data_IF_101982040006
#
_entry.id   IF_101982040006
#
_cell.length_a   1.000
_cell.length_b   1.000
_cell.length_c   1.000
_cell.angle_alpha   90.00
_cell.angle_beta   90.00
_cell.angle_gamma   90.00
#
_symmetry.space_group_name_H-M   'P 1'
#
loop_
_entity.id
_entity.type
_entity.pdbx_description
1 polymer ?
#
# COMPACT_ATOMS: atom_id res chain seq x y z
N UNK A 1 10.93 2.53 31.44
CA UNK A 1 10.59 1.37 30.58
C UNK A 1 10.90 1.89 28.96
N UNK A 2 11.64 1.42 28.30
CA UNK A 2 12.20 2.19 26.89
C UNK A 2 11.21 2.38 26.06
N UNK A 3 10.59 3.34 25.65
CA UNK A 3 9.84 3.88 24.71
C UNK A 3 10.22 3.23 23.41
N UNK A 4 8.94 1.93 22.58
CA UNK A 4 9.52 1.15 21.65
C UNK A 4 9.24 1.98 19.83
N UNK A 5 10.39 3.05 19.66
CA UNK A 5 10.40 3.75 18.60
C UNK A 5 10.50 2.87 17.32
N UNK A 6 9.96 3.08 16.58
CA UNK A 6 9.52 2.32 15.31
C UNK A 6 9.76 3.28 14.07
N UNK A 7 10.78 2.72 13.23
CA UNK A 7 11.20 3.47 12.12
C UNK A 7 9.68 3.94 10.75
N UNK A 8 9.37 2.76 10.85
CA UNK A 8 8.05 2.96 9.77
C UNK A 8 6.55 1.93 11.28
N UNK A 9 5.88 3.20 10.80
CA UNK A 9 4.34 2.66 11.15
C UNK A 9 3.31 2.58 9.63
N UNK A 10 2.49 1.01 9.41
CA UNK A 10 1.67 1.04 8.45
C UNK A 10 0.03 0.90 9.30
N UNK A 11 -0.77 2.12 8.60
CA UNK A 11 -1.93 1.84 9.36
C UNK A 11 -2.72 1.20 7.78
N UNK A 12 -3.32 -0.22 8.13
CA UNK A 12 -3.82 -0.25 6.32
C UNK A 12 -4.26 -1.81 6.53
N UNK A 13 -4.61 -1.93 5.18
CA UNK A 13 -5.77 -3.36 4.94
C UNK A 13 -4.21 -4.46 5.52
N UNK A 14 -5.09 -5.98 5.72
CA UNK A 14 -4.75 -6.99 5.99
C UNK A 14 -5.73 -8.06 4.71
N UNK A 15 -5.62 -8.46 3.54
CA UNK A 15 -6.10 -9.56 3.01
C UNK A 15 -5.65 -10.66 2.83
N UNK A 16 -6.86 -11.93 2.68
CA UNK A 16 -5.82 -13.35 2.58
C UNK A 16 -6.33 -13.49 1.09
N UNK A 17 -5.57 -13.63 0.21
CA UNK A 17 -5.49 -13.87 -0.97
C UNK A 17 -5.79 -15.26 -1.58
N UNK A 18 -7.49 -16.09 -2.38
CA UNK A 18 -7.77 -17.44 -2.45
C UNK A 18 -7.33 -17.14 -3.74
N UNK A 19 -6.56 -17.60 -4.48
CA UNK A 19 -6.21 -17.89 -5.76
C UNK A 19 -6.16 -19.33 -6.81
N UNK A 20 -7.50 -18.96 -7.60
CA UNK A 20 -7.65 -20.50 -8.08
C UNK A 20 -7.61 -20.02 -9.63
N UNK A 21 -6.25 -20.89 -10.34
CA UNK A 21 -5.89 -21.08 -11.52
C UNK A 21 -6.51 -22.04 -12.38
N UNK A 22 -7.19 -21.41 -13.11
CA UNK A 22 -8.16 -22.02 -14.53
C UNK A 22 -7.52 -21.84 -15.65
N UNK A 23 -8.33 -23.04 -16.50
CA UNK A 23 -7.89 -22.52 -18.36
C UNK A 23 -8.52 -21.01 -19.03
N UNK A 24 -9.62 -20.96 -18.31
CA UNK A 24 -10.24 -19.78 -18.83
C UNK A 24 -11.16 -18.76 -17.24
N UNK A 25 -11.68 -17.76 -17.22
CA UNK A 25 -12.33 -17.20 -16.61
C UNK A 25 -14.34 -17.78 -16.58
N UNK A 26 -14.06 -18.33 -15.60
CA UNK A 26 -15.70 -18.89 -15.81
C UNK A 26 -16.65 -17.84 -16.24
N UNK A 27 -17.75 -18.30 -17.14
CA UNK A 27 -19.15 -17.06 -17.70
C UNK A 27 -20.23 -17.24 -16.68
N UNK A 28 -21.15 -16.19 -16.29
CA UNK A 28 -22.23 -16.15 -15.35
C UNK A 28 -22.86 -17.49 -15.56
N UNK A 29 -23.24 -18.75 -14.36
CA UNK A 29 -23.41 -19.84 -14.23
C UNK A 29 -22.99 -20.47 -14.27
N UNK A 30 -21.42 -20.61 -14.87
CA UNK A 30 -20.86 -21.75 -14.87
C UNK A 30 -20.03 -22.39 -13.80
N UNK A 31 -19.41 -23.24 -13.88
CA UNK A 31 -18.56 -24.37 -12.90
C UNK A 31 -17.75 -24.65 -14.02
N UNK A 32 -16.21 -24.86 -13.57
CA UNK A 32 -15.12 -24.98 -14.04
C UNK A 32 -14.75 -25.59 -13.37
N UNK A 33 -13.58 -26.40 -13.74
CA UNK A 33 -12.10 -27.16 -13.23
C UNK A 33 -11.16 -25.89 -12.88
N UNK A 34 -10.45 -26.50 -12.02
CA UNK A 34 -9.26 -25.26 -12.31
C UNK A 34 -8.28 -26.55 -12.39
N UNK A 35 -7.01 -25.77 -12.17
CA UNK A 35 -5.64 -26.78 -12.17
C UNK A 35 -5.01 -26.46 -11.34
N UNK A 36 -4.99 -25.69 -9.94
CA UNK A 36 -4.65 -25.26 -8.53
C UNK A 36 -5.46 -24.00 -8.21
N UNK A 37 -5.08 -24.78 -6.47
CA UNK A 37 -5.69 -23.45 -5.54
C UNK A 37 -4.17 -23.05 -4.77
N UNK A 38 -4.18 -22.12 -4.22
CA UNK A 38 -3.07 -21.54 -3.23
C UNK A 38 -3.67 -20.58 -2.67
N UNK A 39 -2.83 -19.98 -1.23
CA UNK A 39 -3.38 -19.40 -0.41
C UNK A 39 -2.47 -18.50 -0.51
N UNK A 40 -2.06 -17.20 -0.48
CA UNK A 40 -1.43 -15.71 -0.04
C UNK A 40 -1.86 -14.97 1.00
N UNK A 41 -0.76 -13.89 0.96
CA UNK A 41 -0.81 -12.60 1.82
C UNK A 41 -0.67 -11.37 1.47
N UNK A 42 -1.93 -11.37 0.60
CA UNK A 42 -1.87 -9.86 0.13
C UNK A 42 -2.60 -8.45 0.90
N UNK A 43 -3.34 -7.51 0.67
CA UNK A 43 -3.69 -6.31 1.08
C UNK A 43 -2.24 -5.42 1.37
N UNK A 44 -2.56 -4.16 0.42
CA UNK A 44 -1.34 -2.69 0.56
C UNK A 44 -0.89 -2.51 1.11
N UNK A 45 -1.54 -2.33 2.46
CA UNK A 45 -0.93 -1.96 4.09
C UNK A 45 0.62 -3.23 4.46
N UNK A 46 -0.30 -4.48 4.66
CA UNK A 46 0.53 -5.92 4.90
C UNK A 46 1.64 -5.82 3.82
N UNK A 47 1.38 -5.82 2.71
CA UNK A 47 2.38 -5.51 1.84
C UNK A 47 3.90 -4.78 1.75
N UNK A 48 3.24 -3.65 1.99
CA UNK A 48 4.28 -2.54 2.19
C UNK A 48 4.90 -2.35 3.53
N UNK A 49 4.48 -2.57 4.65
CA UNK A 49 4.99 -3.18 6.12
C UNK A 49 6.04 -4.37 5.82
N UNK A 50 5.32 -5.11 5.19
CA UNK A 50 6.36 -6.57 5.08
C UNK A 50 7.49 -6.09 4.24
N UNK A 51 7.43 -5.45 3.27
CA UNK A 51 8.62 -5.21 2.36
C UNK A 51 9.76 -4.63 3.08
N UNK A 52 8.54 -2.94 3.98
CA UNK A 52 9.72 -2.52 4.73
C UNK A 52 10.47 -3.04 5.75
N UNK A 53 10.24 -4.56 6.68
CA UNK A 53 10.74 -5.15 7.03
C UNK A 53 11.84 -5.63 6.53
N UNK A 54 11.41 -6.40 5.42
CA UNK A 54 12.52 -7.07 4.77
C UNK A 54 13.27 -5.94 4.25
N UNK A 55 14.18 -4.88 4.35
CA UNK A 55 14.53 -3.86 4.07
C UNK A 55 15.12 -3.70 5.52
N UNK A 56 15.44 -4.64 6.36
CA UNK A 56 15.92 -4.23 7.67
C UNK A 56 15.28 -2.78 8.79
N UNK A 57 14.27 -2.28 7.76
CA UNK A 57 13.39 -1.47 9.08
C UNK A 57 12.83 -2.33 9.57
N UNK A 58 12.87 -1.64 11.39
CA UNK A 58 11.96 -1.51 12.41
C UNK A 58 10.57 -1.01 11.83
N UNK A 59 9.56 -1.80 11.99
CA UNK A 59 8.09 -1.41 11.60
C UNK A 59 7.00 -1.74 12.62
N UNK A 60 5.99 -1.45 12.39
CA UNK A 60 4.58 -1.98 12.94
C UNK A 60 3.55 -1.82 12.30
N UNK A 61 2.63 -3.19 12.43
CA UNK A 61 1.39 -2.87 11.59
C UNK A 61 0.23 -2.25 12.37
N UNK A 62 -0.64 -1.44 12.28
CA UNK A 62 -1.71 -1.23 12.73
C UNK A 62 -2.96 -1.44 12.00
N UNK A 63 -3.64 -2.72 12.43
CA UNK A 63 -4.41 -3.28 11.48
C UNK A 63 -5.66 -4.53 12.52
N UNK A 64 -7.05 -4.46 11.72
CA UNK A 64 -7.67 -5.37 12.25
C UNK A 64 -8.03 -6.68 11.61
N UNK A 65 -7.44 -7.84 11.65
CA UNK A 65 -8.03 -9.25 11.20
C UNK A 65 -9.19 -9.42 12.26
N UNK A 66 -9.97 -11.15 11.45
CA UNK A 66 -11.60 -11.41 12.14
C UNK A 66 -10.57 -12.43 13.07
N UNK A 67 -10.80 -12.91 14.11
CA UNK A 67 -10.64 -14.14 15.57
C UNK A 67 -11.01 -14.94 15.07
N UNK A 68 -10.08 -15.75 13.37
CA UNK A 68 -10.69 -16.95 12.69
C UNK A 68 -8.77 -17.15 11.92
N UNK A 69 -9.27 -18.57 11.21
CA UNK A 69 -7.98 -19.15 11.03
C UNK A 69 -7.08 -18.42 10.11
N UNK A 70 -7.88 -17.67 8.95
CA UNK A 70 -6.68 -16.56 8.39
C UNK A 70 -6.28 -15.11 9.33
N UNK A 71 -6.81 -14.93 10.48
CA UNK A 71 -6.26 -13.96 11.05
C UNK A 71 -5.37 -14.40 11.72
N UNK A 72 -5.15 -15.38 12.34
CA UNK A 72 -4.24 -16.00 12.97
C UNK A 72 -2.86 -16.13 12.15
N UNK A 73 -3.06 -17.02 10.96
CA UNK A 73 -1.99 -16.71 10.04
C UNK A 73 -1.96 -15.78 9.54
N UNK A 74 -2.46 -14.58 9.50
CA UNK A 74 -1.70 -13.70 9.54
C UNK A 74 -1.00 -12.81 10.04
N UNK A 75 -0.97 -12.97 11.65
CA UNK A 75 0.14 -12.16 12.74
C UNK A 75 0.81 -13.32 12.24
N UNK A 76 0.83 -14.54 12.18
CA UNK A 76 2.14 -15.37 11.80
C UNK A 76 3.22 -14.76 10.90
N UNK A 77 2.55 -14.77 9.79
CA UNK A 77 3.02 -13.99 8.60
C UNK A 77 4.01 -12.64 9.36
N UNK A 78 3.69 -11.76 9.76
CA UNK A 78 3.84 -10.67 10.00
C UNK A 78 5.05 -10.67 11.27
N UNK A 79 5.13 -11.66 12.15
CA UNK A 79 6.17 -12.03 12.79
C UNK A 79 7.04 -13.01 12.36
N UNK A 80 6.70 -14.03 10.94
CA UNK A 80 7.77 -14.50 10.14
C UNK A 80 8.62 -13.43 9.31
N UNK A 81 8.06 -12.32 8.74
CA UNK A 81 9.01 -10.93 8.05
C UNK A 81 9.06 -10.14 8.68
N UNK A 82 9.26 -10.12 10.64
CA UNK A 82 9.99 -9.38 11.30
C UNK A 82 8.58 -7.99 11.95
N UNK A 83 7.66 -7.71 11.20
CA UNK A 83 6.77 -7.06 11.67
C UNK A 83 5.96 -6.93 13.32
N UNK A 84 6.64 -5.65 13.46
CA UNK A 84 5.99 -5.94 14.94
C UNK A 84 4.05 -5.71 15.02
N UNK A 85 3.55 -6.97 15.92
CA UNK A 85 1.77 -7.03 16.14
C UNK A 85 1.41 -6.77 16.86
N UNK A 86 1.69 -5.98 17.65
CA UNK A 86 1.45 -5.24 18.67
C UNK A 86 0.19 -4.35 19.40
N UNK A 87 -0.10 -3.76 17.62
CA UNK A 87 -1.82 -3.19 17.12
C UNK A 87 -2.54 -3.65 16.27
N UNK A 88 -2.23 -5.18 16.06
CA UNK A 88 -3.20 -6.02 15.16
C UNK A 88 -4.00 -5.99 16.05
N UNK A 89 -5.02 -6.53 15.53
CA UNK A 89 -6.40 -6.77 16.31
C UNK A 89 -7.05 -7.48 15.56
N UNK A 90 -7.97 -7.85 16.53
CA UNK A 90 -8.62 -9.54 15.90
C UNK A 90 -10.20 -8.80 16.42
N UNK A 91 -11.22 -8.97 15.60
CA UNK A 91 -12.56 -9.15 15.78
C UNK A 91 -13.48 -10.05 15.79
N UNK A 92 -14.34 -10.34 16.40
CA UNK A 92 -15.75 -11.83 16.34
C UNK A 92 -16.54 -11.20 15.65
N UNK A 93 -16.50 -9.74 14.91
CA UNK A 93 -17.82 -9.27 14.30
C UNK A 93 -17.51 -9.05 12.57
N UNK A 94 -16.56 -9.44 12.27
CA UNK A 94 -16.17 -9.69 10.86
C UNK A 94 -15.13 -10.92 10.84
N UNK A 95 -14.82 -11.36 9.71
CA UNK A 95 -14.07 -12.27 8.84
C UNK A 95 -12.90 -11.73 8.66
N UNK A 96 -11.77 -12.05 8.59
CA UNK A 96 -10.54 -11.27 7.55
C UNK A 96 -11.19 -11.02 6.64
N UNK A 97 -10.67 -10.04 6.06
CA UNK A 97 -10.48 -9.67 4.65
C UNK A 97 -9.67 -10.95 3.56
N UNK A 98 -10.32 -10.62 2.49
CA UNK A 98 -10.19 -11.76 1.64
C UNK A 98 -10.16 -11.54 0.26
N UNK A 99 -9.21 -11.49 -0.55
CA UNK A 99 -9.75 -11.38 -2.40
C UNK A 99 -9.63 -12.90 -2.94
N UNK A 100 -10.99 -13.15 -3.56
CA UNK A 100 -11.42 -14.36 -4.43
C UNK A 100 -10.80 -13.88 -5.82
N UNK A 101 -9.43 -14.52 -6.12
CA UNK A 101 -8.59 -14.22 -7.36
C UNK A 101 -8.95 -15.43 -8.28
N UNK A 102 -9.55 -15.59 -9.65
CA UNK A 102 -9.19 -16.64 -10.51
C UNK A 102 -8.82 -15.81 -11.16
N UNK A 103 -7.49 -16.73 -12.42
CA UNK A 103 -6.66 -16.38 -12.78
C UNK A 103 -6.81 -17.09 -14.02
N UNK A 104 -6.69 -17.08 -15.27
CA UNK A 104 -6.96 -17.68 -16.27
C UNK A 104 -5.24 -18.22 -17.28
N UNK A 105 -5.02 -19.28 -17.73
CA UNK A 105 -3.97 -19.27 -18.57
C UNK A 105 -3.52 -18.09 -19.87
N UNK A 106 -4.33 -17.24 -20.03
CA UNK A 106 -3.82 -15.90 -20.45
C UNK A 106 -3.32 -14.96 -19.85
N UNK A 107 -3.20 -15.00 -18.37
CA UNK A 107 -3.32 -13.99 -17.37
C UNK A 107 -4.38 -13.22 -17.18
N UNK A 108 -5.17 -13.26 -17.40
CA UNK A 108 -6.33 -12.33 -17.46
C UNK A 108 -6.69 -13.04 -15.45
N UNK A 109 -7.50 -11.89 -14.80
CA UNK A 109 -7.68 -12.03 -13.82
C UNK A 109 -9.42 -11.49 -13.57
N UNK A 110 -10.19 -12.22 -12.69
CA UNK A 110 -11.16 -11.75 -12.02
C UNK A 110 -10.88 -11.63 -10.68
N UNK A 111 -11.31 -10.62 -9.68
CA UNK A 111 -10.93 -10.77 -8.61
C UNK A 111 -12.25 -9.68 -7.70
N UNK A 112 -12.81 -10.55 -6.88
CA UNK A 112 -13.59 -10.18 -5.61
C UNK A 112 -13.18 -9.88 -4.16
N UNK A 113 -13.28 -8.75 -3.73
CA UNK A 113 -12.69 -8.21 -2.83
C UNK A 113 -13.54 -8.04 -1.45
N UNK A 114 -13.70 -9.16 -0.84
CA UNK A 114 -14.37 -8.65 0.81
C UNK A 114 -13.77 -7.77 1.94
N UNK A 115 -13.99 -6.88 1.93
CA UNK A 115 -12.47 -6.05 3.08
C UNK A 115 -13.10 -6.96 4.54
N UNK A 116 -14.18 -6.93 5.14
CA UNK A 116 -13.83 -7.66 6.29
C UNK A 116 -13.43 -6.80 7.60
N UNK A 117 -13.05 -7.62 8.49
CA UNK A 117 -12.56 -6.65 9.11
C UNK A 117 -11.28 -5.72 9.34
N UNK A 118 -11.25 -5.43 8.17
CA UNK A 118 -10.30 -3.70 7.85
C UNK A 118 -11.21 -2.93 7.64
N UNK A 119 -12.74 -3.15 7.73
CA UNK A 119 -13.55 -2.19 7.59
C UNK A 119 -14.03 -1.51 9.41
N UNK A 120 -13.31 -2.38 10.50
CA UNK A 120 -13.50 -2.30 11.52
C UNK A 120 -12.62 -1.61 12.24
N UNK A 121 -11.38 -1.20 11.98
CA UNK A 121 -10.19 -0.81 12.04
C UNK A 121 -10.86 0.73 12.56
N UNK A 122 -10.51 1.39 13.47
CA UNK A 122 -11.10 2.64 14.15
C UNK A 122 -10.73 3.67 14.61
N UNK A 123 -11.31 4.77 15.31
CA UNK A 123 -10.88 5.66 16.28
C UNK A 123 -9.96 4.48 17.44
N UNK A 124 -10.50 3.47 18.16
CA UNK A 124 -10.16 2.75 19.79
C UNK A 124 -8.83 2.80 18.88
N UNK A 125 -8.50 1.47 17.86
CA UNK A 125 -7.03 1.38 17.84
C UNK A 125 -6.37 2.53 17.35
N UNK A 126 -6.93 3.62 16.77
CA UNK A 126 -5.48 4.30 16.50
C UNK A 126 -5.22 5.08 17.92
N UNK A 127 -5.93 5.44 19.02
CA UNK A 127 -6.05 5.71 19.99
C UNK A 127 -4.46 4.70 21.07
N UNK A 128 -5.03 3.86 20.29
CA UNK A 128 -3.94 2.51 20.96
C UNK A 128 -2.77 2.72 20.47
N UNK A 129 -2.96 2.65 19.38
CA UNK A 129 -1.77 3.23 18.54
C UNK A 129 -0.93 4.52 18.18
N UNK A 130 -1.37 5.41 19.14
CA UNK A 130 -1.02 7.17 19.13
C UNK A 130 0.53 7.30 19.43
N UNK A 131 0.91 6.22 20.78
CA UNK A 131 2.20 6.39 20.75
C UNK A 131 3.33 5.94 19.66
N UNK A 132 2.97 4.61 19.45
CA UNK A 132 3.77 4.46 17.74
C UNK A 132 3.75 5.31 17.12
N UNK A 133 2.60 5.80 16.48
CA UNK A 133 2.03 6.60 15.31
C UNK A 133 3.11 8.32 15.98
N UNK A 134 2.92 8.69 17.05
CA UNK A 134 3.51 9.95 17.24
C UNK A 134 4.76 10.28 17.03
N UNK A 135 5.77 9.02 17.68
CA UNK A 135 7.53 9.08 17.09
C UNK A 135 8.04 7.94 16.50
N UNK A 136 7.29 7.18 15.27
CA UNK A 136 7.68 6.82 14.12
C UNK A 136 8.77 8.13 13.26
N UNK A 137 9.16 7.62 12.51
CA UNK A 137 9.61 7.97 11.49
C UNK A 137 8.96 8.84 10.52
N UNK A 138 8.09 7.80 9.81
CA UNK A 138 7.54 7.49 8.73
C UNK A 138 5.99 6.54 9.02
N UNK A 139 4.87 7.87 8.67
CA UNK A 139 3.54 6.90 8.51
C UNK A 139 2.87 6.06 7.24
N UNK A 140 2.57 5.28 6.97
CA UNK A 140 2.37 4.69 5.57
C UNK A 140 0.74 4.55 5.61
N UNK A 141 -0.04 5.26 4.92
CA UNK A 141 -1.23 4.87 4.84
C UNK A 141 -1.75 4.63 3.24
N UNK A 142 -3.13 3.69 3.44
CA UNK A 142 -3.99 3.62 1.85
C UNK A 142 -5.18 3.73 2.04
N UNK A 143 -6.18 3.48 0.76
CA UNK A 143 -7.68 3.40 0.70
C UNK A 143 -7.88 1.91 0.99
N UNK A 144 -7.75 0.56 1.41
CA UNK A 144 -8.20 -0.40 1.90
C UNK A 144 -9.28 -0.54 2.92
N UNK A 145 -9.16 0.53 4.18
CA UNK A 145 -10.01 0.43 5.24
C UNK A 145 -10.87 1.97 5.18
N UNK A 146 -11.61 2.13 6.25
CA UNK A 146 -12.40 2.99 5.88
C UNK A 146 -11.59 4.59 5.65
N UNK A 147 -11.70 5.56 4.59
CA UNK A 147 -11.43 6.81 4.50
C UNK A 147 -10.60 7.67 5.45
N UNK A 148 -11.86 7.81 6.66
CA UNK A 148 -12.02 8.34 7.46
C UNK A 148 -10.72 7.94 8.64
N UNK A 149 -10.80 6.46 8.86
CA UNK A 149 -9.68 5.94 9.68
C UNK A 149 -8.26 6.46 9.35
N UNK A 150 -7.93 6.42 7.55
CA UNK A 150 -6.62 6.49 7.19
C UNK A 150 -6.52 8.08 7.05
N UNK A 151 -7.46 8.99 7.37
CA UNK A 151 -7.27 10.51 7.68
C UNK A 151 -7.06 10.80 8.59
N UNK A 152 -7.76 10.15 9.57
CA UNK A 152 -7.50 10.07 11.32
C UNK A 152 -5.75 10.35 11.77
N UNK A 153 -5.51 8.79 10.90
CA UNK A 153 -3.87 8.73 11.13
C UNK A 153 -3.35 9.40 10.95
N UNK A 154 -3.12 9.82 9.55
CA UNK A 154 -2.37 10.83 8.80
C UNK A 154 -2.45 11.99 9.30
N UNK A 155 -3.04 12.54 9.98
CA UNK A 155 -3.68 14.04 10.63
C UNK A 155 -2.45 13.60 11.79
N UNK A 156 -3.04 12.59 12.87
CA UNK A 156 -2.49 12.10 13.76
C UNK A 156 -0.74 12.43 14.02
N UNK A 157 -0.10 11.57 12.61
CA UNK A 157 1.13 11.90 12.30
C UNK A 157 1.84 13.46 11.54
N UNK A 158 0.90 14.13 11.33
CA UNK A 158 1.26 15.09 10.46
C UNK A 158 1.03 15.90 12.04
N UNK A 159 0.09 16.48 12.77
CA UNK A 159 0.28 17.07 14.05
C UNK A 159 1.69 16.80 15.12
N UNK A 160 2.25 15.53 15.07
CA UNK A 160 3.27 14.91 15.60
C UNK A 160 4.24 15.09 14.60
N UNK A 161 4.43 15.75 13.89
CA UNK A 161 5.69 16.07 12.69
C UNK A 161 6.39 15.00 12.23
N UNK A 162 5.47 14.09 12.15
CA UNK A 162 5.62 12.49 11.52
C UNK A 162 5.61 12.63 9.85
N UNK A 163 6.66 12.13 9.44
CA UNK A 163 6.77 12.27 7.54
C UNK A 163 5.67 11.10 7.19
N UNK A 164 4.42 11.81 6.40
CA UNK A 164 3.50 10.89 5.89
C UNK A 164 3.65 10.53 4.31
N UNK A 165 3.21 9.31 3.78
CA UNK A 165 3.31 8.40 2.81
C UNK A 165 2.14 7.98 2.69
N UNK A 166 1.30 8.59 1.81
CA UNK A 166 -0.40 7.96 1.47
C UNK A 166 -0.42 8.28 -0.24
N UNK A 167 -0.85 6.36 -0.02
CA UNK A 167 -1.23 5.78 -1.53
C UNK A 167 -2.70 5.72 -1.57
N UNK A 168 -3.09 7.02 -2.58
CA UNK A 168 -4.21 6.67 -2.58
C UNK A 168 -5.24 5.77 -3.52
N UNK A 169 -4.82 4.32 -3.45
CA UNK A 169 -4.89 2.94 -3.47
C UNK A 169 -6.23 1.94 -3.03
N UNK A 170 -6.52 1.57 -3.74
CA UNK A 170 -7.95 2.42 -4.77
C UNK A 170 -8.40 3.42 -4.81
N UNK A 171 -8.05 4.05 -6.24
CA UNK A 171 -8.30 5.89 -5.91
C UNK A 171 -10.16 5.60 -6.01
N UNK A 172 -10.36 6.82 -5.13
CA UNK A 172 -11.72 6.99 -5.24
C UNK A 172 -12.04 8.69 -5.86
N UNK A 173 -12.75 8.99 -6.79
CA UNK A 173 -12.85 10.50 -7.29
C UNK A 173 -13.10 11.37 -6.35
N UNK A 174 -13.77 10.90 -5.61
CA UNK A 174 -14.20 12.41 -4.63
C UNK A 174 -13.21 12.29 -2.96
N UNK A 175 -12.53 12.24 -3.42
CA UNK A 175 -11.36 12.08 -2.15
C UNK A 175 -10.90 13.36 -1.10
N UNK A 176 -11.18 13.55 0.23
CA UNK A 176 -11.26 14.47 0.88
C UNK A 176 -10.09 15.12 0.47
N UNK A 177 -10.12 16.57 0.45
CA UNK A 177 -8.94 17.39 0.17
C UNK A 177 -8.08 17.56 1.13
N UNK A 178 -8.10 16.84 2.44
CA UNK A 178 -7.28 17.06 3.39
C UNK A 178 -6.32 15.98 3.37
N UNK A 179 -6.69 14.66 2.60
CA UNK A 179 -5.51 14.22 2.10
C UNK A 179 -4.44 14.15 1.75
N UNK A 180 -4.45 15.42 0.30
CA UNK A 180 -3.14 16.14 -0.30
C UNK A 180 -2.81 16.97 0.63
N UNK A 181 -3.35 17.48 1.75
CA UNK A 181 -2.59 18.51 2.46
C UNK A 181 -2.06 18.29 3.57
N UNK A 182 -2.49 16.95 3.96
CA UNK A 182 -1.66 16.09 5.43
C UNK A 182 -0.45 14.78 4.60
N UNK A 183 -0.07 14.93 3.18
CA UNK A 183 0.54 14.00 2.33
C UNK A 183 2.10 14.82 2.30
N UNK A 184 3.11 14.27 2.91
CA UNK A 184 4.36 14.59 2.73
C UNK A 184 4.86 14.42 1.16
N UNK A 185 4.48 13.23 1.15
CA UNK A 185 4.47 12.27 0.19
C UNK A 185 3.37 11.84 -0.66
N UNK A 186 3.20 11.48 -1.48
CA UNK A 186 1.40 11.26 -2.65
C UNK A 186 2.09 10.52 -3.53
N UNK A 187 2.09 9.08 -3.05
CA UNK A 187 2.25 8.20 -4.46
C UNK A 187 1.09 7.22 -5.01
N UNK A 188 1.03 7.24 -6.04
CA UNK A 188 -0.34 6.84 -6.79
C UNK A 188 0.30 6.52 -8.27
N UNK A 189 -0.44 5.37 -9.00
CA UNK A 189 -0.24 4.65 -10.50
C UNK A 189 -0.88 5.68 -10.87
N UNK A 190 -0.66 5.44 -13.08
CA UNK A 190 -1.83 5.88 -14.10
C UNK A 190 -2.62 6.11 -13.56
N UNK A 191 -3.62 4.31 -13.89
CA UNK A 191 -5.04 4.80 -13.33
C UNK A 191 -5.04 5.76 -12.35
N UNK A 192 -4.62 5.32 -11.01
CA UNK A 192 -5.40 6.79 -9.83
C UNK A 192 -5.06 7.90 -9.88
N UNK A 193 -4.07 8.58 -10.73
CA UNK A 193 -3.64 9.86 -11.29
C UNK A 193 -4.39 10.23 -12.23
N UNK A 194 -5.02 9.29 -13.28
CA UNK A 194 -6.27 9.91 -14.21
C UNK A 194 -7.32 9.82 -13.67
N UNK A 195 -7.72 8.79 -12.33
CA UNK A 195 -9.11 9.05 -11.70
C UNK A 195 -9.11 10.28 -11.14
N UNK A 196 -7.99 11.01 -9.98
CA UNK A 196 -7.67 11.91 -9.50
C UNK A 196 -7.88 13.14 -9.69
N UNK A 197 -6.95 13.44 -10.90
CA UNK A 197 -7.34 14.83 -11.91
C UNK A 197 -7.97 14.87 -13.17
N UNK A 198 -8.38 13.88 -13.45
CA UNK A 198 -9.75 13.90 -14.37
C UNK A 198 -8.99 13.99 -15.60
N UNK A 199 -7.28 13.77 -15.80
CA UNK A 199 -6.79 13.54 -17.21
C UNK A 199 -5.90 12.49 -17.28
N UNK A 200 -5.84 12.02 -19.25
CA UNK A 200 -4.93 10.90 -19.54
C UNK A 200 -3.71 10.77 -18.52
N UNK A 201 -2.74 9.75 -18.69
CA UNK A 201 -1.91 9.47 -18.02
C UNK A 201 -1.18 8.06 -18.96
N UNK A 202 -0.80 8.62 -19.90
CA UNK A 202 -0.41 7.39 -21.00
C UNK A 202 1.18 7.70 -21.29
N UNK A 203 1.84 8.91 -20.52
CA UNK A 203 2.99 9.18 -20.94
C UNK A 203 3.77 9.88 -19.68
N UNK A 204 5.33 9.64 -19.77
CA UNK A 204 6.03 10.64 -18.78
C UNK A 204 5.79 11.95 -18.55
N UNK A 205 5.25 12.64 -19.61
CA UNK A 205 4.76 13.98 -19.73
C UNK A 205 3.44 14.48 -19.23
N UNK A 206 2.65 13.23 -19.52
CA UNK A 206 1.49 13.21 -19.03
C UNK A 206 1.29 13.03 -17.41
N UNK A 207 2.52 11.88 -16.80
CA UNK A 207 2.41 11.78 -15.64
C UNK A 207 2.82 13.18 -14.68
N UNK A 208 4.20 13.85 -15.35
CA UNK A 208 4.28 14.78 -15.11
C UNK A 208 3.27 15.88 -14.94
N UNK A 209 2.28 16.19 -16.16
CA UNK A 209 1.16 17.00 -15.93
C UNK A 209 0.35 16.88 -14.59
N UNK A 210 -0.37 15.35 -14.47
CA UNK A 210 -1.06 14.77 -13.55
C UNK A 210 -0.02 14.99 -12.06
N UNK A 211 0.80 15.00 -11.87
CA UNK A 211 2.29 15.25 -10.79
C UNK A 211 1.96 16.36 -10.39
N UNK A 212 1.82 17.77 -11.04
CA UNK A 212 1.82 19.02 -11.09
C UNK A 212 0.31 19.78 -10.35
N UNK A 213 -0.94 18.73 -10.56
CA UNK A 213 -1.88 18.96 -10.51
C UNK A 213 -2.45 18.61 -9.06
N UNK A 214 -1.98 17.28 -8.60
CA UNK A 214 -2.07 16.83 -7.13
C UNK A 214 -1.16 17.96 -6.33
N UNK A 215 0.17 18.53 -6.71
CA UNK A 215 0.48 19.18 -6.00
C UNK A 215 0.09 20.77 -5.98
N UNK A 216 -0.28 21.23 -6.77
CA UNK A 216 -1.52 22.18 -6.73
C UNK A 216 -2.50 22.23 -5.57
N UNK A 217 -3.18 20.80 -5.35
CA UNK A 217 -4.06 20.38 -4.38
C UNK A 217 -3.28 20.32 -2.90
N UNK A 218 -2.09 20.45 -2.60
CA UNK A 218 -1.90 20.51 -1.92
C UNK A 218 -0.26 19.71 -0.93
N UNK A 219 -0.25 18.54 -1.91
CA UNK A 219 0.43 17.44 -1.73
C UNK A 219 2.30 18.31 -1.58
N UNK A 220 2.76 17.74 -0.34
CA UNK A 220 4.03 18.18 -0.40
C UNK A 220 5.19 17.32 -1.45
N UNK A 221 5.30 16.58 -1.56
CA UNK A 221 5.83 15.50 -2.96
C UNK A 221 4.56 15.02 -3.63
N UNK A 222 5.19 14.46 -4.89
CA UNK A 222 4.31 13.37 -5.63
C UNK A 222 4.95 12.86 -6.37
N UNK A 223 4.94 11.25 -6.58
CA UNK A 223 5.08 10.24 -7.27
C UNK A 223 4.04 9.44 -7.87
N UNK A 224 4.14 9.72 -9.41
CA UNK A 224 3.00 8.96 -10.66
C UNK A 224 4.44 7.66 -10.75
N UNK A 225 3.67 6.62 -10.34
CA UNK A 225 4.44 4.86 -10.86
C UNK A 225 4.35 5.07 -12.45
N UNK A 226 4.68 4.48 -13.19
CA UNK A 226 4.57 4.24 -14.67
C UNK A 226 4.99 2.87 -15.24
N UNK A 227 4.96 1.88 -14.26
CA UNK A 227 5.12 0.52 -14.30
C UNK A 227 6.05 -0.04 -14.63
N UNK A 228 6.95 -0.35 -16.26
CA UNK A 228 8.36 -0.47 -16.66
C UNK A 228 8.72 0.33 -16.84
N UNK A 229 8.34 1.70 -16.83
CA UNK A 229 8.67 2.96 -16.90
C UNK A 229 8.74 3.55 -15.90
N UNK A 230 9.51 3.22 -14.63
CA UNK A 230 9.85 3.62 -14.03
C UNK A 230 8.94 4.89 -13.48
N UNK A 231 9.17 6.26 -12.59
CA UNK A 231 7.95 6.68 -11.78
C UNK A 231 8.52 8.07 -12.29
N UNK A 232 7.77 9.50 -12.52
CA UNK A 232 7.95 10.82 -12.45
C UNK A 232 7.71 11.40 -10.52
N UNK A 233 8.45 12.02 -10.23
CA UNK A 233 8.90 12.83 -9.15
C UNK A 233 9.21 14.15 -9.42
N UNK A 234 7.85 14.70 -8.34
CA UNK A 234 7.56 16.07 -7.81
C UNK A 234 7.77 16.57 -7.24
N UNK A 235 8.20 17.83 -6.64
CA UNK A 235 8.66 18.01 -5.25
C UNK A 235 7.64 19.83 -5.23
N UNK A 236 7.46 20.16 -4.31
CA UNK A 236 6.86 21.68 -4.41
C UNK A 236 8.01 22.87 -4.56
N UNK A 237 7.38 23.66 -5.23
CA UNK A 237 8.28 24.54 -5.47
C UNK A 237 9.96 24.21 -6.65
N UNK A 238 9.41 23.14 -7.56
CA UNK A 238 10.46 22.86 -8.47
C UNK A 238 9.44 22.19 -9.52
N UNK A 239 10.52 22.99 -10.37
CA UNK A 239 9.50 22.61 -11.69
C UNK A 239 9.69 22.11 -13.27
N UNK A 240 11.28 21.35 -12.43
CA UNK A 240 11.09 20.32 -13.42
C UNK A 240 11.10 18.84 -13.62
N UNK A 241 10.96 18.54 -14.75
CA UNK A 241 10.36 17.46 -14.70
C UNK A 241 11.27 16.14 -14.49
N UNK A 242 11.16 15.60 -13.50
CA UNK A 242 12.25 14.38 -13.04
C UNK A 242 11.56 13.09 -12.93
N UNK A 243 12.52 12.37 -14.46
CA UNK A 243 12.00 10.63 -14.39
C UNK A 243 12.87 10.20 -13.58
N UNK A 244 12.40 9.11 -13.05
CA UNK A 244 13.18 8.05 -12.47
C UNK A 244 13.34 6.38 -13.77
N UNK A 245 13.91 6.22 -14.44
CA UNK A 245 13.74 4.27 -15.03
C UNK A 245 13.48 4.00 -13.90
N UNK A 246 12.75 2.54 -14.78
CA UNK A 246 13.10 1.04 -13.89
C UNK A 246 14.28 0.38 -14.63
N UNK A 247 14.88 -0.36 -14.00
CA UNK A 247 15.96 -1.73 -14.45
C UNK A 247 15.21 -2.44 -15.15
N UNK A 248 15.52 -2.78 -16.41
CA UNK A 248 15.08 -3.63 -16.98
C UNK A 248 14.90 -5.29 -16.63
N UNK A 249 14.14 -5.60 -16.41
CA UNK A 249 13.86 -7.00 -16.01
C UNK A 249 12.69 -7.92 -17.06
N UNK A 250 13.02 -9.13 -17.16
CA UNK A 250 11.64 -10.32 -16.92
C UNK A 250 10.92 -10.39 -16.18
N UNK A 251 9.47 -9.54 -16.12
CA UNK A 251 8.47 -9.94 -15.26
C UNK A 251 8.03 -11.26 -15.18
N UNK A 252 7.97 -11.90 -14.50
CA UNK A 252 7.32 -12.85 -13.82
C UNK A 252 6.23 -12.98 -13.16
N UNK A 253 5.95 -11.70 -12.20
CA UNK A 253 4.49 -11.36 -11.80
C UNK A 253 4.28 -10.11 -11.00
N UNK A 254 3.76 -9.49 -11.69
CA UNK A 254 3.67 -8.07 -11.69
C UNK A 254 2.67 -7.96 -9.96
N UNK A 255 1.63 -8.46 -9.77
CA UNK A 255 0.83 -7.98 -9.01
C UNK A 255 1.17 -7.30 -7.65
N UNK A 256 2.47 -7.79 -7.35
CA UNK A 256 3.04 -6.04 -6.22
C UNK A 256 3.36 -5.34 -6.58
N UNK A 257 3.45 -4.75 -7.31
CA UNK A 257 3.86 -3.38 -8.07
C UNK A 257 3.27 -2.23 -7.09
N UNK A 258 2.53 -2.34 -6.27
CA UNK A 258 2.11 -1.71 -5.00
C UNK A 258 3.26 -1.36 -4.01
N UNK A 259 4.35 -1.92 -4.08
CA UNK A 259 5.49 -2.17 -3.46
C UNK A 259 6.59 -1.02 -3.86
N UNK A 260 6.33 -0.42 -5.04
CA UNK A 260 7.22 0.09 -5.77
C UNK A 260 7.10 2.42 -4.74
N UNK A 261 5.99 2.06 -4.13
CA UNK A 261 5.88 3.45 -3.28
C UNK A 261 6.79 3.70 -2.06
N UNK A 262 7.38 2.54 -1.65
CA UNK A 262 7.63 2.39 -0.32
C UNK A 262 9.13 2.05 -0.84
N UNK A 263 9.63 1.35 -1.94
CA UNK A 263 10.97 1.23 -2.38
C UNK A 263 11.51 2.55 -3.25
N UNK A 264 10.72 3.60 -3.44
CA UNK A 264 10.87 4.90 -4.38
C UNK A 264 11.35 5.39 -3.21
N UNK A 265 10.54 5.69 -2.06
CA UNK A 265 10.82 6.68 -0.50
C UNK A 265 11.93 6.30 0.44
N UNK A 266 12.08 5.06 0.58
CA UNK A 266 13.86 4.58 0.53
C UNK A 266 14.96 5.27 -0.30
N UNK A 267 14.87 4.99 -1.33
CA UNK A 267 15.73 5.12 -3.03
C UNK A 267 15.79 6.90 -3.05
N UNK A 268 15.06 7.15 -2.43
CA UNK A 268 14.64 8.76 -3.49
C UNK A 268 15.08 9.75 -2.20
N UNK A 269 14.60 9.15 -1.27
CA UNK A 269 14.46 10.11 0.14
C UNK A 269 15.59 9.91 1.56
N UNK A 270 16.29 8.91 1.04
CA UNK A 270 16.87 8.03 2.66
C UNK A 270 18.63 8.49 1.64
N UNK A 271 19.41 8.98 1.34
CA UNK A 271 20.01 9.81 1.24
C UNK A 271 21.44 9.62 2.18
N UNK A 272 20.78 8.70 3.44
CA UNK A 272 22.03 8.55 4.47
C UNK A 272 21.79 7.68 5.22
N UNK A 273 22.63 6.44 3.90
CA UNK A 273 22.70 4.83 4.74
C UNK A 273 23.34 4.07 3.59
N UNK A 274 24.50 3.64 3.26
CA UNK A 274 25.10 2.60 2.82
C UNK A 274 24.42 0.77 2.45
N UNK A 275 23.36 0.93 1.98
CA UNK A 275 23.04 -0.29 1.11
C UNK A 275 22.62 -0.33 -0.49
N UNK A 276 23.67 -0.44 -1.48
CA UNK A 276 22.85 -1.27 -2.50
C UNK A 276 22.08 -2.27 -2.23
N UNK A 277 21.10 -2.78 -1.67
CA UNK A 277 20.73 -3.97 -1.99
C UNK A 277 19.90 -4.01 -3.50
N UNK A 278 20.22 -5.26 -4.02
CA UNK A 278 19.90 -5.58 -5.46
C UNK A 278 18.48 -5.56 -5.45
N UNK A 279 17.60 -5.54 -6.26
CA UNK A 279 16.39 -5.44 -6.70
C UNK A 279 16.25 -7.04 -7.16
N UNK A 280 15.25 -7.46 -6.26
CA UNK A 280 14.84 -9.30 -6.16
C UNK A 280 13.21 -9.17 -5.87
N UNK A 281 12.42 -8.86 -6.93
CA UNK A 281 10.94 -9.31 -6.82
C UNK A 281 10.86 -11.10 -6.06
N UNK A 282 11.18 -11.53 -5.16
CA UNK A 282 10.92 -12.25 -4.61
C UNK A 282 8.99 -12.29 -4.46
N UNK A 283 8.46 -12.87 -5.18
CA UNK A 283 6.60 -13.25 -4.95
C UNK A 283 7.00 -14.26 -4.18
N UNK A 284 6.31 -14.68 -3.27
CA UNK A 284 5.61 -15.73 -2.22
C UNK A 284 3.99 -14.92 -2.25
#
# INVERSE_FOLDING_TARGET
MTEKVFDVVVVGSCMTDLVSQAPRLPKAGETIHGHKFFIGFGGKGANQCIQAARLGVKTAMVCKVGKDFFGDNYIQNFKDNGVHTEFVKQSSDAATGAASITVDDAGENAIVIVAGANMLLGAEELQEALPAISHTKVLVCQLEIRPQTSLQAMCMAHDNKVKTIFNPAPAIPDLDPDFYRVSDVFCCNESEAELLTGTSVASVEEAHRAGQELLKRGCGSVIVTLGPQGCVVLKGGESTLKHVPAPVVTAVDTTPWQLAAIQLFFSVFSSSTHTHAPFVLHAA
#
